data_IF_669330060676
#
_entry.id   IF_669330060676
#
_cell.length_a   1.000
_cell.length_b   1.000
_cell.length_c   1.000
_cell.angle_alpha   90.00
_cell.angle_beta   90.00
_cell.angle_gamma   90.00
#
_symmetry.space_group_name_H-M   'P 1'
#
loop_
_entity.id
_entity.type
_entity.pdbx_description
1 polymer ?
#
# COMPACT_ATOMS: atom_id res chain seq x y z
N UNK A 1 -6.17 -7.11 10.08
CA UNK A 1 -6.41 -7.18 8.91
C UNK A 1 -6.52 -8.56 7.86
N UNK A 2 -7.52 -10.04 7.66
CA UNK A 2 -7.55 -10.93 7.41
C UNK A 2 -7.69 -10.76 5.71
N UNK A 3 -6.50 -11.90 5.16
CA UNK A 3 -6.59 -11.94 3.50
C UNK A 3 -7.85 -12.65 2.88
N UNK A 4 -8.60 -11.35 2.33
CA UNK A 4 -9.98 -12.33 1.34
C UNK A 4 -8.90 -12.30 0.26
N UNK A 5 -9.72 -13.88 0.07
CA UNK A 5 -9.19 -14.72 -0.89
C UNK A 5 -10.73 -14.11 -1.79
N UNK A 6 -10.80 -13.77 -3.33
CA UNK A 6 -11.36 -12.79 -3.89
C UNK A 6 -11.57 -14.24 -5.07
N UNK A 7 -12.68 -14.13 -5.06
CA UNK A 7 -13.21 -15.68 -6.12
C UNK A 7 -14.12 -15.00 -7.15
N UNK A 8 -14.51 -15.97 -7.89
CA UNK A 8 -15.66 -15.65 -9.05
C UNK A 8 -16.65 -14.88 -8.55
N UNK A 9 -17.22 -15.40 -7.63
CA UNK A 9 -18.79 -15.47 -7.11
C UNK A 9 -18.72 -14.06 -6.45
N UNK A 10 -17.52 -13.54 -5.56
CA UNK A 10 -17.51 -12.29 -5.00
C UNK A 10 -17.38 -11.14 -6.12
N UNK A 11 -16.48 -11.37 -7.32
CA UNK A 11 -16.05 -10.76 -8.67
C UNK A 11 -17.76 -10.38 -9.34
N UNK A 12 -18.73 -11.57 -9.11
CA UNK A 12 -20.12 -11.14 -10.06
C UNK A 12 -20.99 -10.23 -8.91
N UNK A 13 -20.67 -11.07 -7.86
CA UNK A 13 -21.77 -10.12 -6.85
C UNK A 13 -21.74 -8.49 -6.63
N UNK A 14 -20.28 -8.08 -6.86
CA UNK A 14 -19.78 -7.26 -6.76
C UNK A 14 -19.97 -6.33 -8.32
N UNK A 15 -20.06 -7.04 -9.54
CA UNK A 15 -20.55 -6.42 -10.68
C UNK A 15 -22.21 -6.59 -11.06
N UNK A 16 -22.83 -6.94 -10.09
CA UNK A 16 -24.47 -6.94 -10.05
C UNK A 16 -24.59 -6.23 -8.58
N UNK A 17 -23.63 -5.66 -7.80
CA UNK A 17 -24.22 -4.41 -7.05
C UNK A 17 -24.87 -5.08 -5.58
N UNK A 18 -24.57 -6.36 -5.14
CA UNK A 18 -24.81 -6.48 -4.28
C UNK A 18 -24.55 -5.75 -3.10
N UNK A 19 -24.88 -5.52 -1.98
CA UNK A 19 -24.81 -3.85 -1.69
C UNK A 19 -23.90 -4.81 -0.56
N UNK A 20 -24.12 -5.88 -0.23
CA UNK A 20 -23.08 -6.32 1.06
C UNK A 20 -21.57 -6.65 0.77
N UNK A 21 -22.12 -7.24 -0.46
CA UNK A 21 -20.24 -7.12 -1.50
C UNK A 21 -19.74 -6.06 -1.77
N UNK A 22 -20.65 -4.55 -2.27
CA UNK A 22 -20.03 -3.57 -2.17
C UNK A 22 -19.59 -3.33 -1.04
N UNK A 23 -20.24 -3.20 0.43
CA UNK A 23 -19.50 -2.78 1.43
C UNK A 23 -18.71 -3.35 2.26
N UNK A 24 -18.63 -4.47 1.95
CA UNK A 24 -16.88 -5.14 2.16
C UNK A 24 -16.11 -5.04 1.14
N UNK A 25 -16.10 -4.53 -0.53
CA UNK A 25 -14.93 -3.86 -1.00
C UNK A 25 -14.77 -3.10 -0.42
N UNK A 26 -15.03 -1.44 -0.34
CA UNK A 26 -14.89 -0.38 0.23
C UNK A 26 -14.59 -0.37 1.52
N UNK A 27 -14.79 -1.43 2.31
CA UNK A 27 -13.76 -1.19 3.73
C UNK A 27 -12.46 -2.45 3.69
N UNK A 28 -12.50 -2.77 2.68
CA UNK A 28 -11.47 -3.86 2.40
C UNK A 28 -10.46 -2.97 2.22
N UNK A 29 -10.72 -2.44 0.92
CA UNK A 29 -9.60 -2.08 0.44
C UNK A 29 -9.62 -0.13 0.67
N UNK A 30 -10.52 0.27 1.26
CA UNK A 30 -10.16 1.29 1.85
C UNK A 30 -8.64 1.48 3.18
N UNK A 31 -8.81 0.34 3.52
CA UNK A 31 -7.32 0.62 3.96
C UNK A 31 -6.16 0.13 3.90
N UNK A 32 -6.17 -0.73 2.44
CA UNK A 32 -4.64 -1.24 1.72
C UNK A 32 -4.61 0.09 1.16
N UNK A 33 -5.51 0.63 0.09
CA UNK A 33 -5.41 1.98 -0.78
C UNK A 33 -5.00 3.00 0.31
N UNK A 34 -5.76 3.26 1.31
CA UNK A 34 -5.19 4.12 2.31
C UNK A 34 -3.74 3.98 2.65
N UNK A 35 -3.25 3.01 3.27
CA UNK A 35 -1.67 2.67 3.56
C UNK A 35 -0.86 2.79 2.39
N UNK A 36 -1.26 2.45 1.15
CA UNK A 36 -0.23 2.31 -0.61
C UNK A 36 -0.22 4.22 -0.12
N UNK A 37 -1.48 4.90 -0.65
CA UNK A 37 -1.53 6.18 -0.90
C UNK A 37 -0.84 7.19 0.59
N UNK A 38 -0.80 7.13 1.45
CA UNK A 38 0.04 7.66 2.37
C UNK A 38 1.60 7.36 2.53
N UNK A 39 1.99 5.86 1.91
CA UNK A 39 3.34 5.94 1.57
C UNK A 39 3.95 6.58 0.26
N UNK A 40 2.78 7.66 -0.18
CA UNK A 40 3.42 8.47 -1.32
C UNK A 40 3.46 9.87 -1.02
N UNK A 41 2.70 9.46 0.46
CA UNK A 41 2.85 11.52 0.77
C UNK A 41 2.36 12.17 0.44
N UNK A 42 0.73 11.39 0.17
CA UNK A 42 0.07 12.24 -0.49
C UNK A 42 -1.12 13.36 0.75
N UNK A 43 -1.17 14.36 -0.02
CA UNK A 43 -2.25 15.26 1.34
C UNK A 43 -3.66 14.22 1.58
N UNK A 44 -3.97 14.26 2.43
CA UNK A 44 -5.69 13.34 3.21
C UNK A 44 -6.81 13.49 1.63
N UNK A 45 -6.91 14.92 0.99
CA UNK A 45 -7.89 14.86 0.30
C UNK A 45 -7.49 14.59 -0.87
N UNK A 46 -6.25 14.46 -1.19
CA UNK A 46 -5.90 13.69 -2.76
C UNK A 46 -6.10 11.99 -2.60
N UNK A 47 -5.86 11.47 -0.90
CA UNK A 47 -5.84 10.17 -1.31
C UNK A 47 -7.21 10.15 -0.92
N UNK A 48 -8.39 10.72 -0.71
CA UNK A 48 -9.48 10.11 -0.58
C UNK A 48 -10.07 10.64 -2.80
N UNK A 49 -9.59 11.35 -3.10
CA UNK A 49 -10.16 11.48 -4.43
C UNK A 49 -9.61 10.53 -5.28
N UNK A 50 -8.39 10.12 -4.78
CA UNK A 50 -7.72 8.58 -5.43
C UNK A 50 -8.55 7.60 -5.25
N UNK A 51 -8.82 7.46 -4.17
CA UNK A 51 -9.75 6.09 -3.64
C UNK A 51 -10.92 6.22 -4.09
N UNK A 52 -11.52 7.32 -4.12
CA UNK A 52 -13.53 7.12 -4.71
C UNK A 52 -12.74 6.73 -6.37
N UNK A 53 -12.08 7.91 -7.14
CA UNK A 53 -12.08 7.53 -8.72
C UNK A 53 -11.07 5.77 -8.97
N UNK A 54 -10.23 5.00 -8.21
CA UNK A 54 -10.21 4.19 -7.94
C UNK A 54 -11.65 3.07 -8.10
N UNK A 55 -12.11 3.51 -7.19
CA UNK A 55 -13.54 2.61 -7.00
C UNK A 55 -14.66 2.89 -7.91
N UNK A 56 -14.52 4.20 -8.70
CA UNK A 56 -15.26 4.10 -9.43
C UNK A 56 -15.24 3.14 -11.09
N UNK A 57 -13.70 3.42 -10.90
CA UNK A 57 -13.03 2.78 -12.30
C UNK A 57 -12.93 0.93 -12.02
N UNK A 58 -13.49 0.65 -11.26
CA UNK A 58 -12.93 -0.83 -10.91
C UNK A 58 -14.44 -1.11 -11.08
N UNK A 59 -15.71 -0.61 -10.64
CA UNK A 59 -16.79 -0.63 -10.55
C UNK A 59 -17.09 -1.01 -12.18
N UNK A 60 -16.71 0.73 -12.36
CA UNK A 60 -17.38 0.70 -14.11
C UNK A 60 -16.70 -0.75 -15.13
N UNK A 61 -15.43 -0.75 -14.86
CA UNK A 61 -14.76 -1.82 -15.50
C UNK A 61 -15.53 -3.65 -15.44
N UNK A 62 -15.77 -3.74 -14.24
CA UNK A 62 -16.19 -5.14 -13.85
C UNK A 62 -17.89 -5.06 -14.81
N UNK A 63 -18.09 -3.59 -14.88
CA UNK A 63 -19.85 -3.77 -14.93
C UNK A 63 -19.45 -4.05 -16.81
N UNK A 64 -18.30 -3.77 -17.42
CA UNK A 64 -18.29 -3.79 -19.19
C UNK A 64 -18.52 -5.32 -18.99
N UNK A 65 -18.86 -5.74 -20.76
CA UNK A 65 -18.42 -7.08 -21.53
C UNK A 65 -17.14 -7.84 -20.68
N UNK A 66 -16.80 -8.78 -20.71
CA UNK A 66 -15.28 -9.30 -20.26
C UNK A 66 -14.89 -9.37 -19.09
N UNK A 67 -14.66 -7.96 -17.77
CA UNK A 67 -14.86 -7.97 -16.40
C UNK A 67 -13.55 -8.45 -16.32
N UNK A 68 -13.20 -8.85 -15.19
CA UNK A 68 -11.94 -9.39 -14.65
C UNK A 68 -11.73 -10.75 -15.14
N UNK A 69 -10.50 -10.86 -15.84
CA UNK A 69 -10.11 -12.28 -16.30
C UNK A 69 -9.83 -13.09 -15.36
N UNK A 70 -8.99 -12.98 -14.41
CA UNK A 70 -8.44 -13.41 -13.44
C UNK A 70 -9.14 -12.71 -11.55
N UNK A 71 -9.93 -13.50 -11.86
CA UNK A 71 -10.88 -13.17 -10.19
C UNK A 71 -9.81 -13.27 -8.90
N UNK A 72 -8.95 -14.27 -9.09
CA UNK A 72 -8.38 -14.68 -7.75
C UNK A 72 -7.20 -13.95 -7.59
N UNK A 73 -6.92 -12.83 -8.77
CA UNK A 73 -5.99 -11.73 -8.51
C UNK A 73 -6.98 -10.12 -8.53
N UNK A 74 -7.84 -10.33 -8.43
CA UNK A 74 -9.09 -8.88 -7.64
C UNK A 74 -7.95 -7.95 -7.48
N UNK A 75 -7.45 -8.48 -6.35
CA UNK A 75 -6.34 -7.67 -5.42
C UNK A 75 -5.49 -6.66 -6.28
N UNK A 76 -4.68 -7.75 -7.13
CA UNK A 76 -3.62 -7.02 -7.73
C UNK A 76 -4.01 -6.27 -9.15
N UNK A 77 -5.41 -6.51 -9.11
CA UNK A 77 -6.32 -5.69 -10.44
C UNK A 77 -6.47 -4.24 -10.10
N UNK A 78 -7.34 -4.63 -8.60
CA UNK A 78 -7.52 -2.86 -8.19
C UNK A 78 -6.09 -1.96 -7.77
N UNK A 79 -5.29 -2.61 -7.41
CA UNK A 79 -3.97 -1.57 -6.96
C UNK A 79 -3.54 -1.35 -8.43
N UNK A 80 -3.67 -1.75 -9.52
CA UNK A 80 -2.97 -1.45 -10.95
C UNK A 80 -3.78 -0.76 -11.42
N UNK A 81 -5.01 -0.49 -11.13
CA UNK A 81 -6.08 0.79 -11.48
C UNK A 81 -5.60 1.77 -10.40
N UNK A 82 -5.63 1.74 -9.49
CA UNK A 82 -5.36 2.99 -8.35
C UNK A 82 -3.77 3.30 -9.09
N UNK A 83 -3.19 3.07 -9.24
CA UNK A 83 -1.58 3.19 -9.80
C UNK A 83 -1.96 4.14 -11.22
N UNK A 84 -2.82 3.77 -12.09
CA UNK A 84 -2.99 4.00 -12.77
C UNK A 84 -4.11 5.74 -13.23
N UNK A 85 -4.39 5.69 -11.77
CA UNK A 85 -5.26 6.73 -11.38
C UNK A 85 -4.06 7.65 -11.07
N UNK A 86 -3.19 7.72 -9.91
CA UNK A 86 -2.17 8.37 -9.57
C UNK A 86 -1.22 8.64 -10.71
N UNK A 87 -1.23 8.20 -11.33
CA UNK A 87 -0.22 8.65 -12.35
C UNK A 87 -1.10 9.37 -13.23
N UNK A 88 -2.07 9.21 -13.43
CA UNK A 88 -3.00 10.39 -14.04
C UNK A 88 -2.99 11.98 -13.89
N UNK A 89 -3.35 11.67 -12.16
CA UNK A 89 -3.72 12.81 -11.40
C UNK A 89 -1.85 13.44 -11.52
N UNK A 90 -1.27 13.01 -11.81
CA UNK A 90 -0.08 13.47 -11.31
C UNK A 90 0.50 14.19 -13.04
N UNK A 91 0.00 13.59 -13.92
CA UNK A 91 0.38 14.45 -15.53
C UNK A 91 -0.64 15.47 -15.23
N UNK A 92 -1.63 15.86 -14.87
CA UNK A 92 -2.50 16.81 -15.08
C UNK A 92 -2.15 18.10 -13.98
N UNK A 93 -1.43 17.52 -12.61
CA UNK A 93 -0.50 18.08 -11.95
C UNK A 93 0.80 18.86 -12.68
N UNK A 94 1.41 18.12 -13.01
CA UNK A 94 2.87 18.63 -13.96
C UNK A 94 2.40 19.56 -14.88
N UNK A 95 1.32 19.85 -15.86
CA UNK A 95 0.64 20.50 -16.20
C UNK A 95 0.39 21.76 -16.24
N UNK A 96 0.34 22.22 -14.38
CA UNK A 96 -0.06 23.42 -14.12
C UNK A 96 0.63 23.55 -12.81
N UNK A 97 2.40 22.90 -12.94
CA UNK A 97 3.36 23.54 -12.44
C UNK A 97 4.95 23.00 -13.27
N UNK A 98 5.72 24.44 -13.14
CA UNK A 98 6.84 23.98 -14.12
C UNK A 98 8.15 23.02 -13.08
N UNK A 99 8.63 22.17 -13.77
CA UNK A 99 9.61 21.02 -13.21
C UNK A 99 9.98 21.71 -11.78
N UNK A 100 10.19 20.43 -11.13
CA UNK A 100 10.93 20.27 -10.12
C UNK A 100 11.17 18.43 -10.20
N UNK A 101 12.56 18.07 -10.72
CA UNK A 101 12.97 16.67 -10.91
C UNK A 101 12.62 15.89 -9.45
N UNK A 102 12.06 15.10 -9.61
CA UNK A 102 12.01 14.19 -8.45
C UNK A 102 11.95 12.67 -8.80
N UNK A 103 12.53 11.72 -9.08
CA UNK A 103 12.84 10.69 -9.35
C UNK A 103 11.68 9.76 -8.82
N UNK A 104 10.73 9.90 -10.36
CA UNK A 104 9.92 8.29 -10.01
C UNK A 104 10.58 7.11 -9.75
N UNK A 105 10.54 6.46 -8.57
CA UNK A 105 10.88 5.45 -8.55
C UNK A 105 9.87 4.45 -9.37
N UNK A 106 11.07 3.21 -10.01
CA UNK A 106 9.91 2.58 -10.66
C UNK A 106 9.28 1.65 -9.85
N UNK A 107 8.07 1.27 -10.42
CA UNK A 107 6.79 -0.04 -9.43
C UNK A 107 7.44 -0.87 -9.42
N UNK A 108 8.15 -1.58 -9.37
CA UNK A 108 8.32 -2.84 -9.27
C UNK A 108 8.71 -4.03 -8.32
N UNK A 109 8.78 -3.52 -7.03
CA UNK A 109 8.79 -4.14 -5.48
C UNK A 109 7.55 -4.03 -4.55
N UNK A 110 6.93 -3.09 -4.56
CA UNK A 110 6.05 -2.99 -3.77
C UNK A 110 5.25 -4.56 -4.10
N UNK A 111 4.84 -4.61 -4.56
CA UNK A 111 3.93 -5.83 -4.95
C UNK A 111 3.93 -7.26 -4.18
N UNK A 112 5.37 -7.18 -3.73
CA UNK A 112 5.13 -8.54 -2.44
C UNK A 112 5.08 -8.17 -1.23
N UNK A 113 5.09 -6.82 -1.35
CA UNK A 113 4.52 -6.62 0.45
C UNK A 113 3.22 -6.55 0.54
N UNK A 114 2.46 -6.48 -0.32
CA UNK A 114 0.72 -6.82 -0.41
C UNK A 114 0.21 -8.32 -0.05
N UNK A 115 1.42 -9.15 -1.13
CA UNK A 115 1.21 -10.83 -0.70
C UNK A 115 1.20 -10.97 0.85
N UNK A 116 2.25 -10.50 1.80
CA UNK A 116 2.52 -10.45 3.28
C UNK A 116 1.85 -10.50 4.28
N UNK A 117 1.40 -9.01 4.13
CA UNK A 117 0.76 -8.49 5.22
C UNK A 117 -1.00 -9.02 6.04
N UNK A 118 -0.89 -10.13 6.04
CA UNK A 118 -2.04 -10.98 5.76
C UNK A 118 -1.96 -12.00 6.62
N UNK A 119 -1.28 -12.08 7.49
CA UNK A 119 -1.70 -13.48 8.56
C UNK A 119 -1.75 -12.92 9.80
N UNK A 120 -1.57 -13.22 10.84
CA UNK A 120 -1.26 -12.98 12.12
C UNK A 120 0.35 -13.04 12.25
N UNK A 121 1.17 -14.22 11.75
CA UNK A 121 2.19 -14.42 12.04
C UNK A 121 3.41 -13.00 10.80
N UNK A 122 2.20 -12.18 9.96
CA UNK A 122 2.84 -11.20 9.13
C UNK A 122 2.76 -9.80 10.25
N UNK A 123 2.08 -9.95 11.01
CA UNK A 123 1.53 -8.40 12.07
C UNK A 123 2.85 -8.78 13.04
N UNK A 124 2.69 -9.74 13.06
CA UNK A 124 4.04 -10.35 14.28
C UNK A 124 5.44 -10.06 13.83
N UNK A 125 5.47 -10.40 12.52
CA UNK A 125 7.47 -10.20 11.75
C UNK A 125 6.90 -8.85 11.65
N UNK A 126 6.02 -8.08 11.52
CA UNK A 126 6.35 -6.54 10.63
C UNK A 126 6.56 -5.49 11.95
N UNK A 127 5.93 -6.30 13.68
CA UNK A 127 6.40 -5.82 14.69
C UNK A 127 7.60 -5.80 15.31
N UNK A 128 8.30 -7.39 15.07
CA UNK A 128 9.52 -7.59 15.15
C UNK A 128 10.72 -7.12 14.58
N UNK A 129 10.14 -6.45 13.30
CA UNK A 129 11.06 -5.40 12.29
C UNK A 129 11.29 -4.51 12.67
N UNK A 130 10.13 -4.07 13.08
CA UNK A 130 10.07 -2.40 13.86
C UNK A 130 10.88 -2.19 14.94
N UNK A 131 10.56 -3.27 16.02
CA UNK A 131 11.60 -3.15 17.05
C UNK A 131 13.09 -3.36 16.80
N UNK A 132 13.42 -3.78 15.81
CA UNK A 132 14.70 -4.11 15.71
C UNK A 132 15.11 -2.87 14.66
N UNK A 133 14.28 -1.56 14.37
CA UNK A 133 14.59 -0.42 14.16
C UNK A 133 15.24 0.86 14.95
N UNK A 134 16.02 1.33 14.57
CA UNK A 134 16.02 2.79 15.50
C UNK A 134 14.52 3.36 16.10
N UNK A 135 14.26 3.71 17.12
CA UNK A 135 13.30 4.47 17.67
C UNK A 135 12.28 5.06 16.57
N UNK A 136 13.71 6.19 16.56
CA UNK A 136 13.22 7.41 15.61
C UNK A 136 12.96 7.19 14.27
N UNK A 137 13.07 6.21 13.67
CA UNK A 137 12.48 5.27 12.23
C UNK A 137 11.35 4.95 12.35
N UNK A 138 11.58 4.05 13.88
CA UNK A 138 9.74 3.30 14.24
C UNK A 138 9.19 4.25 14.31
N UNK A 139 9.38 5.13 14.79
CA UNK A 139 7.77 6.31 15.36
C UNK A 139 7.78 7.40 14.05
N UNK A 140 8.81 7.16 13.38
CA UNK A 140 8.43 8.02 11.83
C UNK A 140 7.23 7.25 10.94
N UNK A 141 7.83 5.60 10.58
CA UNK A 141 6.84 4.85 9.93
C UNK A 141 5.58 5.12 10.62
N UNK A 142 5.08 4.86 11.60
CA UNK A 142 4.25 4.43 12.67
C UNK A 142 3.74 6.00 12.35
N UNK A 143 4.35 7.08 12.28
CA UNK A 143 3.42 8.42 11.93
C UNK A 143 2.87 8.28 10.76
N UNK A 144 3.77 7.83 9.44
CA UNK A 144 3.34 8.52 7.98
C UNK A 144 2.31 6.77 7.82
N UNK A 145 2.73 5.73 8.42
CA UNK A 145 1.43 4.65 7.68
C UNK A 145 -0.10 4.23 8.65
N UNK A 146 0.05 4.10 9.94
CA UNK A 146 -0.66 3.94 10.81
C UNK A 146 -1.69 5.22 11.69
N UNK A 147 -0.68 6.21 12.04
CA UNK A 147 -1.73 7.48 12.03
C UNK A 147 -1.87 8.05 11.15
N UNK A 148 -2.90 9.04 11.54
CA UNK A 148 -3.86 9.76 10.43
C UNK A 148 -3.29 11.03 10.20
N UNK A 149 -1.97 11.23 10.34
CA UNK A 149 -1.51 12.62 10.76
C UNK A 149 -1.48 13.41 9.40
N UNK A 150 -1.69 14.17 9.25
CA UNK A 150 -1.30 15.25 8.05
C UNK A 150 0.20 15.25 7.94
N UNK A 151 0.41 15.56 6.84
CA UNK A 151 1.77 15.85 6.36
C UNK A 151 3.00 17.00 7.11
N UNK A 152 2.38 18.07 7.71
CA UNK A 152 2.79 19.23 8.51
C UNK A 152 2.96 18.90 9.73
N UNK A 153 1.80 18.07 10.48
CA UNK A 153 1.95 17.62 11.89
C UNK A 153 3.08 16.87 11.83
N UNK A 154 3.10 15.79 11.07
CA UNK A 154 4.46 14.95 10.95
C UNK A 154 5.54 15.85 10.45
N UNK A 155 5.86 17.05 10.25
CA UNK A 155 6.99 17.64 9.54
C UNK A 155 6.94 18.68 11.25
N UNK A 156 6.15 18.91 11.92
CA UNK A 156 6.46 19.44 13.28
C UNK A 156 6.52 18.39 14.22
N UNK A 157 5.88 17.48 14.17
CA UNK A 157 6.24 16.39 15.07
C UNK A 157 8.03 16.32 15.27
N UNK A 158 8.41 15.56 14.24
CA UNK A 158 9.89 15.43 14.07
C UNK A 158 10.93 16.41 13.46
N UNK A 159 10.16 17.88 13.82
CA UNK A 159 11.11 18.82 13.43
C UNK A 159 11.50 18.96 12.00
N UNK A 160 11.15 18.78 11.08
CA UNK A 160 11.44 19.09 9.67
C UNK A 160 10.77 19.30 8.77
N UNK A 161 11.24 19.90 7.51
CA UNK A 161 10.47 20.50 6.58
C UNK A 161 9.59 19.08 5.74
N UNK A 162 9.49 19.42 4.28
CA UNK A 162 8.48 18.57 3.76
C UNK A 162 9.63 17.43 2.89
N UNK A 163 10.66 17.88 2.49
CA UNK A 163 11.61 17.41 1.40
C UNK A 163 12.67 16.30 2.60
N UNK A 164 12.63 17.19 3.23
CA UNK A 164 13.56 16.28 4.50
C UNK A 164 13.07 15.40 4.77
N UNK A 165 11.35 15.10 5.56
CA UNK A 165 10.38 14.49 5.89
C UNK A 165 10.61 13.03 4.51
N UNK A 166 10.46 13.80 3.50
CA UNK A 166 10.46 12.63 2.14
C UNK A 166 11.63 11.65 2.13
N UNK A 167 12.88 12.24 2.19
CA UNK A 167 13.96 11.66 2.21
C UNK A 167 14.31 10.95 3.25
N UNK A 168 13.95 11.01 4.48
CA UNK A 168 14.03 10.51 5.85
C UNK A 168 13.10 9.51 6.15
N UNK A 169 11.83 9.01 5.39
CA UNK A 169 10.91 8.30 4.98
C UNK A 169 11.48 7.10 4.10
N UNK A 170 12.04 7.73 2.80
CA UNK A 170 12.85 6.93 1.82
C UNK A 170 13.66 5.99 2.70
N UNK A 171 14.46 6.81 3.43
CA UNK A 171 15.57 5.66 4.12
C UNK A 171 15.27 5.11 5.27
N UNK A 172 14.02 5.21 6.02
CA UNK A 172 13.35 4.41 6.89
C UNK A 172 12.44 3.27 6.28
N UNK A 173 12.24 3.74 5.01
CA UNK A 173 11.42 2.25 4.61
C UNK A 173 12.68 1.57 4.17
N UNK A 174 13.97 2.09 3.21
CA UNK A 174 14.96 1.12 2.84
C UNK A 174 15.68 0.11 4.15
N UNK A 175 15.72 0.72 5.53
CA UNK A 175 16.20 0.07 6.36
C UNK A 175 15.27 -1.03 6.74
N UNK A 176 13.81 -1.07 6.89
CA UNK A 176 12.83 -2.01 7.43
C UNK A 176 12.68 -2.97 6.48
N UNK A 177 13.54 -2.99 5.21
CA UNK A 177 12.73 -3.56 4.01
C UNK A 177 14.83 -4.33 4.08
N UNK A 178 15.39 -4.05 4.41
CA UNK A 178 17.23 -4.64 4.46
C UNK A 178 16.85 -5.48 5.76
N UNK A 179 16.12 -5.14 6.84
CA UNK A 179 15.48 -5.72 8.29
C UNK A 179 14.98 -7.26 7.59
N UNK A 180 13.81 -6.59 6.57
CA UNK A 180 13.10 -8.11 6.77
C UNK A 180 13.74 -9.19 5.33
N UNK A 181 14.10 -8.36 4.81
CA UNK A 181 15.00 -9.68 3.56
C UNK A 181 16.09 -10.60 4.81
N UNK A 182 17.12 -9.88 5.67
CA UNK A 182 17.73 -10.57 6.72
C UNK A 182 17.24 -11.62 7.84
N UNK A 183 15.38 -11.09 7.84
CA UNK A 183 15.24 -11.81 8.47
C UNK A 183 14.62 -12.96 7.55
N UNK A 184 14.24 -12.82 6.66
CA UNK A 184 13.46 -13.96 5.75
C UNK A 184 14.51 -14.70 5.51
N UNK A 185 16.11 -14.61 5.09
CA UNK A 185 16.89 -15.29 4.99
C UNK A 185 17.53 -16.31 5.87
N UNK A 186 17.34 -15.76 7.47
CA UNK A 186 17.95 -16.45 8.40
C UNK A 186 16.56 -17.51 8.74
N UNK A 187 15.60 -17.23 8.87
CA UNK A 187 14.09 -18.28 8.57
C UNK A 187 14.15 -19.07 7.53
N UNK A 188 14.81 -19.40 6.23
CA UNK A 188 15.28 -20.01 5.22
C UNK A 188 16.08 -21.16 5.67
N UNK A 189 17.05 -20.74 6.54
CA UNK A 189 18.47 -21.48 6.81
C UNK A 189 18.11 -22.01 7.88
N UNK A 190 17.29 -21.68 8.92
CA UNK A 190 16.36 -22.63 10.09
C UNK A 190 15.81 -23.57 9.65
N UNK A 191 15.05 -23.43 8.68
CA UNK A 191 14.28 -24.52 8.27
C UNK A 191 14.75 -25.15 7.48
N UNK A 192 15.40 -25.42 6.59
CA UNK A 192 16.72 -26.26 5.79
C UNK A 192 17.09 -27.25 6.84
N UNK A 193 17.91 -26.60 7.93
CA UNK A 193 18.59 -26.89 9.06
C UNK A 193 17.75 -28.12 10.14
N UNK A 194 15.91 -27.97 9.33
CA UNK A 194 15.33 -29.14 10.44
C UNK A 194 15.35 -29.95 9.74
N UNK A 195 15.10 -30.07 8.60
CA UNK A 195 14.69 -31.04 7.88
C UNK A 195 15.66 -32.05 7.49
N UNK A 196 16.97 -31.88 7.56
CA UNK A 196 17.88 -33.20 7.58
C UNK A 196 18.12 -34.12 8.70
N UNK A 197 17.29 -33.77 9.74
CA UNK A 197 17.55 -34.33 11.20
C UNK A 197 16.98 -35.56 10.80
#
# INVERSE_FOLDING_TARGET
MELYLFDKGYVDRLREGDPQTEQHFYAYFEQILGIMLRARMLPPERIDDVRQETYSRVIAILRREGGVKQPERFGAFVNSVCKNVLHENNRDSYRSQPLLDGHLETPDKIVDLERSLISKETKERVRDILEEMTQRDRDLLKAVFLEEGNKDEICRQFGVDRDYLRVRVHRAKERFKEVYEKELTTRRIRAASKGSG
#
